data_IF_306487915724
#
_entry.id   IF_306487915724
#
_cell.length_a   1.000
_cell.length_b   1.000
_cell.length_c   1.000
_cell.angle_alpha   90.00
_cell.angle_beta   90.00
_cell.angle_gamma   90.00
#
_symmetry.space_group_name_H-M   'P 1'
#
loop_
_entity.id
_entity.type
_entity.pdbx_description
1 polymer ?
#
# COMPACT_ATOMS: atom_id res chain seq x y z
N UNK A 1 21.21 -15.29 -18.00
CA UNK A 1 20.89 -16.01 -16.70
C UNK A 1 20.23 -15.35 -15.47
N UNK A 2 19.26 -16.00 -15.39
CA UNK A 2 18.43 -16.16 -14.07
C UNK A 2 19.01 -16.84 -13.06
N UNK A 3 18.94 -15.90 -12.02
CA UNK A 3 19.27 -16.69 -10.78
C UNK A 3 18.30 -16.43 -9.90
N UNK A 4 16.54 -17.71 -9.85
CA UNK A 4 15.60 -17.56 -8.96
C UNK A 4 16.14 -18.01 -7.23
N UNK A 5 15.08 -17.44 -7.09
CA UNK A 5 15.70 -18.24 -5.31
C UNK A 5 16.70 -17.39 -4.50
N UNK A 6 17.06 -16.41 -4.92
CA UNK A 6 18.41 -15.13 -4.91
C UNK A 6 18.10 -13.92 -4.18
N UNK A 7 18.95 -14.02 -3.27
CA UNK A 7 18.71 -12.73 -2.37
C UNK A 7 19.21 -11.39 -2.40
N UNK A 8 19.20 -10.61 -2.69
CA UNK A 8 20.48 -9.40 -2.45
C UNK A 8 20.16 -9.03 -1.34
N UNK A 9 21.77 -9.43 -0.72
CA UNK A 9 22.12 -8.88 0.68
C UNK A 9 22.50 -7.26 0.44
N UNK A 10 23.45 -7.27 -0.47
CA UNK A 10 24.16 -5.66 -0.43
C UNK A 10 25.06 -5.41 -1.91
N UNK A 11 24.73 -4.03 -2.58
CA UNK A 11 25.21 -3.29 -3.43
C UNK A 11 26.83 -2.83 -3.33
N UNK A 12 27.79 -2.90 -3.54
CA UNK A 12 28.58 -1.66 -2.77
C UNK A 12 28.60 -0.98 -4.17
N UNK A 13 29.21 0.64 -4.22
CA UNK A 13 29.63 1.60 -5.07
C UNK A 13 30.48 1.16 -6.24
N UNK A 14 31.20 0.13 -5.63
CA UNK A 14 32.50 -0.70 -6.98
C UNK A 14 31.47 -1.44 -7.68
N UNK A 15 29.91 -1.52 -7.65
CA UNK A 15 29.31 -2.73 -8.84
C UNK A 15 29.60 -4.34 -8.00
N UNK A 16 29.84 -4.42 -6.80
CA UNK A 16 29.63 -5.92 -6.60
C UNK A 16 28.20 -6.04 -5.69
N UNK A 17 27.57 -7.13 -6.30
CA UNK A 17 26.29 -7.51 -5.96
C UNK A 17 26.91 -8.67 -4.90
N UNK A 18 25.79 -8.38 -3.36
CA UNK A 18 26.05 -9.79 -2.81
C UNK A 18 24.96 -10.54 -2.78
N UNK A 19 25.04 -11.51 -2.98
CA UNK A 19 23.52 -12.64 -2.86
C UNK A 19 23.80 -13.21 -1.99
N UNK A 20 22.82 -14.06 -1.98
CA UNK A 20 22.45 -15.69 -0.98
C UNK A 20 21.18 -16.22 -2.29
N UNK A 21 21.76 -17.66 -1.82
CA UNK A 21 20.40 -18.31 -1.94
C UNK A 21 20.78 -19.86 -1.49
N UNK A 22 19.61 -21.45 -1.74
CA UNK A 22 19.99 -22.03 -0.46
C UNK A 22 21.10 -23.16 -1.37
N UNK A 23 21.07 -22.66 -2.67
CA UNK A 23 22.21 -23.78 -3.48
C UNK A 23 23.77 -23.84 -3.38
N UNK A 24 23.90 -22.34 -3.72
CA UNK A 24 25.45 -21.96 -3.35
C UNK A 24 25.78 -20.92 -2.22
N UNK A 25 25.07 -20.63 -1.32
CA UNK A 25 25.07 -19.65 -0.28
C UNK A 25 25.15 -18.36 -0.44
N UNK A 26 26.52 -18.14 0.34
CA UNK A 26 26.84 -16.12 -0.11
C UNK A 26 27.72 -16.71 -1.47
N UNK A 27 27.61 -15.60 -2.39
CA UNK A 27 27.82 -15.30 -3.70
C UNK A 27 28.09 -13.91 -3.90
N UNK A 28 29.44 -13.78 -4.24
CA UNK A 28 29.46 -12.48 -4.96
C UNK A 28 29.66 -12.44 -6.56
N UNK A 29 29.15 -10.76 -7.23
CA UNK A 29 28.73 -10.64 -8.77
C UNK A 29 29.88 -9.38 -8.98
N UNK A 30 30.48 -9.06 -9.94
CA UNK A 30 30.92 -7.80 -10.24
C UNK A 30 30.27 -7.68 -11.96
N UNK A 31 29.83 -6.53 -11.68
CA UNK A 31 28.57 -6.12 -13.29
C UNK A 31 29.71 -5.15 -13.77
N UNK A 32 29.41 -4.55 -14.79
CA UNK A 32 29.64 -3.54 -15.77
C UNK A 32 28.73 -2.35 -14.97
N UNK A 33 27.73 -2.77 -15.35
CA UNK A 33 26.49 -1.96 -14.35
C UNK A 33 25.39 -2.15 -13.64
N UNK A 34 24.94 -1.99 -13.31
CA UNK A 34 23.66 -2.47 -12.33
C UNK A 34 22.16 -1.99 -12.22
N UNK A 35 21.48 -2.57 -13.00
CA UNK A 35 19.83 -1.81 -13.25
C UNK A 35 19.48 -2.02 -11.58
N UNK A 36 18.53 -1.47 -11.12
CA UNK A 36 18.11 -1.18 -9.84
C UNK A 36 16.70 -1.57 -10.39
N UNK A 37 15.77 -2.36 -10.16
CA UNK A 37 14.43 -2.94 -10.26
C UNK A 37 13.45 -3.35 -9.03
N UNK A 38 13.71 -2.67 -7.81
CA UNK A 38 13.62 -3.30 -6.59
C UNK A 38 11.97 -3.40 -6.49
N UNK A 39 11.42 -2.02 -6.73
CA UNK A 39 9.55 -2.07 -6.56
C UNK A 39 9.82 -1.23 -5.57
N UNK A 40 8.56 -1.32 -4.99
CA UNK A 40 8.08 -0.60 -3.38
C UNK A 40 7.45 -1.24 -2.54
N UNK A 41 7.16 -0.75 -1.24
CA UNK A 41 6.55 -1.60 -0.56
C UNK A 41 5.21 -0.86 0.18
N UNK A 42 4.05 -1.29 0.29
CA UNK A 42 2.81 -0.46 0.94
C UNK A 42 3.01 0.17 2.05
N UNK A 43 2.38 1.44 2.41
CA UNK A 43 2.75 2.00 4.02
C UNK A 43 1.95 1.15 4.39
N UNK A 44 2.11 0.79 5.78
CA UNK A 44 1.28 0.33 6.68
C UNK A 44 0.57 0.79 7.66
N UNK A 45 -0.39 0.66 8.56
CA UNK A 45 -0.74 1.35 9.55
C UNK A 45 -0.19 2.34 10.32
N UNK A 46 1.54 1.46 10.60
CA UNK A 46 2.09 2.13 11.48
C UNK A 46 2.55 3.18 10.84
N UNK A 47 3.07 3.66 9.84
CA UNK A 47 4.00 4.64 9.00
C UNK A 47 2.84 5.72 9.23
N UNK A 48 1.63 5.53 8.82
CA UNK A 48 0.47 6.53 8.50
C UNK A 48 0.07 7.15 10.14
N UNK A 49 0.66 6.31 11.11
CA UNK A 49 0.20 6.23 13.06
C UNK A 49 -1.13 6.80 13.12
N UNK A 50 -2.15 5.45 12.09
CA UNK A 50 -3.51 5.26 12.91
C UNK A 50 -3.67 5.08 13.83
N UNK A 51 -4.60 5.69 14.81
CA UNK A 51 -4.80 5.58 15.95
C UNK A 51 -6.01 4.69 16.08
N UNK A 52 -6.00 4.52 17.32
CA UNK A 52 -7.35 3.32 17.76
C UNK A 52 -6.60 1.33 18.25
N UNK A 53 -7.55 1.11 18.71
CA UNK A 53 -7.03 -0.14 18.57
C UNK A 53 -6.19 -1.07 17.93
N UNK A 54 -5.71 -2.25 18.30
CA UNK A 54 -4.70 -3.20 17.30
C UNK A 54 -4.99 -4.51 17.17
N UNK A 55 -6.70 -4.74 16.41
CA UNK A 55 -7.45 -5.91 16.44
C UNK A 55 -6.88 -6.59 15.20
N UNK A 56 -7.14 -7.83 14.95
CA UNK A 56 -7.15 -8.26 13.20
C UNK A 56 -7.96 -7.60 12.44
N UNK A 57 -7.65 -7.92 10.85
CA UNK A 57 -8.18 -6.74 10.04
C UNK A 57 -8.24 -6.14 9.52
N UNK A 58 -7.10 -5.54 9.84
CA UNK A 58 -6.26 -4.58 9.25
C UNK A 58 -5.52 -4.70 8.58
N UNK A 59 -5.07 -4.26 7.27
CA UNK A 59 -4.50 -5.22 5.96
C UNK A 59 -3.85 -3.94 4.98
N UNK A 60 -3.04 -4.01 4.37
CA UNK A 60 -2.51 -3.22 3.08
C UNK A 60 -3.35 -3.52 2.15
N UNK A 61 -3.23 -3.01 0.96
CA UNK A 61 -4.57 -3.62 -0.14
C UNK A 61 -4.08 -4.45 -0.79
N UNK A 62 -2.45 -4.68 -1.38
CA UNK A 62 -1.51 -5.46 -1.94
C UNK A 62 -1.06 -6.93 -1.05
N UNK A 63 -1.33 -6.37 0.52
CA UNK A 63 -1.71 -7.84 1.70
C UNK A 63 -2.98 -8.81 1.43
N UNK A 64 -4.15 -7.88 0.75
CA UNK A 64 -5.46 -8.80 0.78
C UNK A 64 -5.74 -9.27 -0.55
N UNK A 65 -5.00 -8.41 -1.77
CA UNK A 65 -4.81 -9.14 -3.04
C UNK A 65 -3.90 -10.44 -3.32
N UNK A 66 -2.98 -10.65 -2.89
CA UNK A 66 -2.16 -11.84 -2.30
C UNK A 66 -3.20 -12.79 -1.98
N UNK A 67 -3.86 -12.44 -0.69
CA UNK A 67 -4.26 -13.52 -0.18
C UNK A 67 -6.04 -13.93 -0.75
N UNK A 68 -6.73 -12.66 -1.84
CA UNK A 68 -7.72 -13.23 -2.22
C UNK A 68 -7.37 -13.98 -3.98
N UNK A 69 -6.52 -13.38 -4.61
CA UNK A 69 -5.85 -13.73 -5.72
C UNK A 69 -4.92 -15.07 -5.76
N UNK A 70 -3.84 -15.47 -4.61
CA UNK A 70 -2.93 -15.99 -4.78
C UNK A 70 -3.19 -17.81 -3.75
N UNK A 71 -3.70 -17.33 -2.61
CA UNK A 71 -3.82 -17.91 -1.32
C UNK A 71 -5.47 -18.40 -1.75
N UNK A 72 -6.17 -17.70 -2.24
CA UNK A 72 -7.25 -18.16 -2.30
C UNK A 72 -8.84 -17.50 -0.55
N UNK A 73 -7.69 -17.13 0.00
CA UNK A 73 -8.43 -16.75 1.47
C UNK A 73 -9.44 -15.14 1.69
N UNK A 74 -10.67 -15.02 1.97
CA UNK A 74 -11.17 -13.92 2.29
C UNK A 74 -10.74 -12.83 3.32
N UNK A 75 -10.31 -11.84 3.73
CA UNK A 75 -9.71 -11.21 4.63
C UNK A 75 -10.70 -10.70 5.09
N UNK A 76 -12.30 -10.78 4.68
CA UNK A 76 -13.41 -10.32 5.92
C UNK A 76 -14.51 -9.66 4.81
N UNK A 77 -15.33 -9.73 5.42
CA UNK A 77 -16.93 -9.74 5.07
C UNK A 77 -17.70 -7.99 4.69
N UNK A 78 -17.58 -6.94 5.47
CA UNK A 78 -17.75 -5.96 5.74
C UNK A 78 -16.10 -5.09 5.19
N UNK A 79 -16.04 -4.41 4.16
CA UNK A 79 -15.17 -4.04 4.03
C UNK A 79 -14.57 -2.25 4.19
N UNK A 80 -14.16 -1.80 4.76
CA UNK A 80 -13.47 -0.26 4.21
C UNK A 80 -12.21 -0.18 3.56
N UNK A 81 -12.17 0.78 3.29
CA UNK A 81 -10.72 0.95 1.96
C UNK A 81 -10.43 2.19 2.55
N UNK A 82 -9.29 2.72 2.89
CA UNK A 82 -8.70 3.85 3.09
C UNK A 82 -7.80 4.35 1.75
N UNK A 83 -7.99 5.09 1.22
CA UNK A 83 -7.08 5.65 -0.02
C UNK A 83 -7.84 5.48 -1.22
N UNK A 84 -8.21 6.08 -2.10
CA UNK A 84 -8.43 6.20 -3.48
C UNK A 84 -7.65 6.00 -4.64
N UNK A 85 -6.19 5.53 -4.13
CA UNK A 85 -5.58 5.16 -5.52
C UNK A 85 -5.99 3.57 -6.21
N UNK A 86 -5.25 3.09 -7.08
CA UNK A 86 -5.51 2.17 -8.42
C UNK A 86 -5.92 1.43 -7.52
N UNK A 87 -4.95 0.57 -6.79
CA UNK A 87 -4.98 -0.79 -5.89
C UNK A 87 -6.11 -0.52 -5.16
N UNK A 88 -6.46 0.29 -4.60
CA UNK A 88 -7.62 0.39 -3.56
C UNK A 88 -8.83 0.06 -4.41
N UNK A 89 -9.32 1.35 -5.28
CA UNK A 89 -10.44 0.88 -6.11
C UNK A 89 -10.42 -0.33 -7.05
N UNK A 90 -9.46 -0.99 -7.49
CA UNK A 90 -9.33 -2.40 -7.90
C UNK A 90 -9.48 -3.18 -7.13
N UNK A 91 -9.44 -3.36 -5.97
CA UNK A 91 -9.14 -4.09 -4.72
C UNK A 91 -10.65 -4.13 -4.07
N UNK A 92 -11.35 -3.31 -3.84
CA UNK A 92 -13.06 -2.85 -3.94
C UNK A 92 -13.86 -3.48 -4.69
N UNK A 93 -13.72 -3.67 -5.98
CA UNK A 93 -14.08 -4.31 -7.08
C UNK A 93 -13.94 -5.82 -6.81
N UNK A 94 -12.72 -5.86 -6.60
CA UNK A 94 -12.24 -7.39 -6.43
C UNK A 94 -12.75 -8.32 -5.17
N UNK A 95 -13.04 -7.28 -4.16
CA UNK A 95 -14.03 -8.23 -2.35
C UNK A 95 -14.98 -7.96 -3.18
N UNK A 96 -15.99 -7.32 -3.77
CA UNK A 96 -16.92 -7.41 -4.06
C UNK A 96 -17.49 -8.50 -5.12
N UNK A 97 -16.33 -9.07 -6.04
CA UNK A 97 -16.71 -9.69 -6.73
C UNK A 97 -16.73 -11.21 -6.32
N UNK A 98 -15.45 -11.54 -4.95
CA UNK A 98 -15.71 -12.02 -3.63
C UNK A 98 -16.50 -12.54 -3.08
N UNK A 99 -17.88 -11.81 -2.98
CA UNK A 99 -19.42 -11.81 -2.08
C UNK A 99 -18.95 -10.75 -0.85
N UNK A 100 -17.93 -9.76 -0.71
CA UNK A 100 -17.67 -9.05 0.20
C UNK A 100 -18.36 -7.99 0.06
N UNK A 101 -19.42 -7.09 0.89
CA UNK A 101 -19.40 -6.10 1.00
C UNK A 101 -18.59 -4.58 1.04
N UNK A 102 -18.55 -3.95 0.40
CA UNK A 102 -17.54 -2.73 0.65
C UNK A 102 -18.39 -1.50 1.12
N UNK A 103 -18.01 -1.71 2.25
CA UNK A 103 -18.98 0.28 3.07
C UNK A 103 -18.74 0.77 2.29
N UNK A 104 -17.50 1.06 1.58
CA UNK A 104 -16.95 2.88 1.20
C UNK A 104 -15.63 2.47 0.97
N UNK A 105 -15.06 3.56 0.05
CA UNK A 105 -14.01 4.21 0.11
C UNK A 105 -13.78 5.45 0.67
N UNK A 106 -12.73 5.47 1.24
CA UNK A 106 -12.00 7.28 2.18
C UNK A 106 -11.28 7.76 1.38
N UNK A 107 -10.78 9.08 1.09
CA UNK A 107 -9.64 9.47 0.66
C UNK A 107 -9.67 11.11 1.10
N UNK A 108 -8.46 10.96 1.68
CA UNK A 108 -8.43 12.28 2.52
C UNK A 108 -8.21 13.39 1.50
N UNK A 109 -7.58 13.16 0.33
CA UNK A 109 -7.27 14.64 -0.67
C UNK A 109 -8.76 15.23 -1.40
N UNK A 110 -9.41 16.20 -1.56
CA UNK A 110 -10.42 16.67 -2.16
C UNK A 110 -10.94 16.49 -3.36
N UNK A 111 -9.71 15.15 -3.99
CA UNK A 111 -9.58 14.84 -5.27
C UNK A 111 -9.59 13.66 -5.44
N UNK A 112 -9.89 11.98 -6.40
CA UNK A 112 -9.77 11.00 -6.98
C UNK A 112 -8.00 11.05 -7.29
N UNK A 113 -7.36 10.10 -6.11
CA UNK A 113 -5.76 9.99 -6.31
C UNK A 113 -5.17 8.96 -7.00
N UNK A 114 -6.53 8.01 -7.93
CA UNK A 114 -5.90 6.98 -9.15
C UNK A 114 -6.83 7.59 -10.31
N UNK A 115 -7.07 6.54 -10.99
CA UNK A 115 -7.19 7.06 -12.77
C UNK A 115 -8.55 6.75 -12.85
N UNK A 116 -9.67 7.75 -13.47
CA UNK A 116 -10.81 8.18 -13.60
C UNK A 116 -11.00 6.79 -14.01
N UNK A 117 -10.53 5.88 -15.32
CA UNK A 117 -11.37 4.82 -15.47
C UNK A 117 -11.27 3.53 -14.66
N UNK A 118 -10.86 3.67 -13.27
CA UNK A 118 -10.55 2.52 -12.30
C UNK A 118 -11.77 3.17 -11.17
N UNK A 119 -12.24 4.75 -11.31
CA UNK A 119 -12.96 4.97 -10.50
C UNK A 119 -14.17 4.60 -11.21
N UNK A 120 -14.77 4.70 -12.48
CA UNK A 120 -15.54 4.19 -13.34
C UNK A 120 -15.74 2.38 -12.85
N UNK A 121 -14.72 1.76 -13.16
CA UNK A 121 -15.12 0.48 -13.70
C UNK A 121 -14.92 -0.28 -12.26
N UNK A 122 -14.55 0.08 -11.10
CA UNK A 122 -14.35 -0.39 -9.88
C UNK A 122 -15.52 0.28 -8.00
N UNK A 123 -15.53 1.38 -8.48
CA UNK A 123 -16.92 1.87 -7.76
C UNK A 123 -18.34 2.47 -8.00
N UNK A 124 -18.14 3.01 -9.18
CA UNK A 124 -19.58 3.50 -9.69
C UNK A 124 -20.23 2.64 -10.42
N UNK A 125 -19.78 1.51 -11.41
CA UNK A 125 -20.32 0.04 -11.73
C UNK A 125 -21.02 -0.52 -10.37
N UNK A 126 -20.52 -0.43 -9.70
CA UNK A 126 -20.98 -1.53 -8.42
C UNK A 126 -21.29 -0.85 -7.20
N UNK A 127 -21.75 0.60 -7.40
CA UNK A 127 -22.06 1.44 -5.96
C UNK A 127 -21.55 1.47 -4.54
N UNK A 128 -20.08 1.62 -5.22
CA UNK A 128 -19.26 1.70 -3.93
C UNK A 128 -19.55 3.05 -3.68
N UNK A 129 -19.34 3.76 -2.48
CA UNK A 129 -19.54 5.20 -1.88
C UNK A 129 -18.04 5.31 -2.27
N UNK A 130 -17.23 6.72 -2.84
CA UNK A 130 -16.21 7.61 -2.00
C UNK A 130 -16.64 8.84 -1.32
N UNK A 131 -15.88 8.63 -0.55
CA UNK A 131 -15.83 9.29 0.53
C UNK A 131 -14.50 10.89 0.26
N UNK A 132 -14.40 12.02 -0.53
CA UNK A 132 -13.25 12.48 -0.66
C UNK A 132 -12.99 13.79 0.77
N UNK A 133 -11.98 13.96 1.26
CA UNK A 133 -11.52 14.93 2.22
C UNK A 133 -12.17 14.29 4.19
N UNK A 134 -11.95 12.85 3.79
CA UNK A 134 -12.61 11.80 4.71
C UNK A 134 -10.83 11.02 5.06
N UNK A 135 -10.99 10.92 6.55
CA UNK A 135 -9.89 9.89 6.66
C UNK A 135 -10.40 8.88 8.14
N UNK A 136 -9.86 8.20 8.47
CA UNK A 136 -10.21 6.88 9.21
C UNK A 136 -9.67 7.73 11.05
N UNK A 137 -10.56 8.05 11.84
CA UNK A 137 -9.99 8.98 13.00
C UNK A 137 -9.46 8.02 14.06
N UNK A 138 -9.86 6.86 14.18
CA UNK A 138 -9.67 5.91 14.90
C UNK A 138 -9.88 4.21 14.32
N UNK A 139 -10.17 3.19 15.15
CA UNK A 139 -10.00 1.57 14.71
C UNK A 139 -10.93 1.00 16.36
N UNK A 140 -11.39 0.99 16.30
CA UNK A 140 -13.07 -0.13 17.19
C UNK A 140 -13.18 -1.49 17.00
N UNK A 141 -12.51 -1.96 18.01
CA UNK A 141 -12.40 -3.67 18.51
C UNK A 141 -11.53 -4.26 18.84
N UNK A 142 -11.47 -5.34 19.28
CA UNK A 142 -10.59 -5.99 20.82
C UNK A 142 -9.81 -6.81 19.95
N UNK A 143 -10.40 -8.26 19.61
CA UNK A 143 -9.80 -9.25 18.79
C UNK A 143 -9.29 -9.18 17.24
N UNK A 144 -11.30 -8.52 16.83
CA UNK A 144 -11.12 -8.00 15.67
C UNK A 144 -11.44 -6.95 15.57
N UNK A 145 -11.38 -6.07 14.12
CA UNK A 145 -12.02 -5.07 14.24
C UNK A 145 -13.57 -4.90 13.60
N UNK A 146 -14.17 -4.14 14.52
CA UNK A 146 -15.44 -3.95 14.34
C UNK A 146 -16.10 -2.60 13.91
N UNK A 147 -15.49 -1.70 13.68
CA UNK A 147 -16.05 -0.61 13.20
C UNK A 147 -14.92 -0.04 13.10
N UNK A 148 -14.50 1.09 12.05
CA UNK A 148 -13.61 2.65 12.08
C UNK A 148 -14.78 4.03 12.30
N UNK A 149 -13.69 4.98 12.54
CA UNK A 149 -14.69 5.90 13.07
C UNK A 149 -13.80 6.80 11.92
N UNK A 150 -14.77 7.11 11.18
CA UNK A 150 -14.54 8.16 9.95
C UNK A 150 -14.43 9.71 10.94
N UNK A 151 -13.69 10.55 10.01
CA UNK A 151 -13.62 11.86 10.22
C UNK A 151 -13.55 12.97 9.27
N UNK A 152 -14.21 13.74 8.65
CA UNK A 152 -13.54 14.66 7.42
C UNK A 152 -12.47 15.65 7.94
N UNK A 153 -11.62 15.96 6.59
CA UNK A 153 -10.38 16.72 6.93
C UNK A 153 -10.60 17.83 6.36
N UNK A 154 -9.69 19.11 6.90
CA UNK A 154 -9.90 20.20 6.50
C UNK A 154 -8.49 20.33 4.61
N UNK A 155 -8.48 21.51 4.43
CA UNK A 155 -7.52 21.84 3.22
C UNK A 155 -6.56 21.48 3.66
N UNK A 156 -5.59 21.84 4.91
CA UNK A 156 -4.38 20.97 5.34
C UNK A 156 -4.21 19.71 5.83
N UNK A 157 -5.63 19.10 5.88
CA UNK A 157 -5.92 17.50 6.34
C UNK A 157 -5.81 17.55 8.29
N UNK A 158 -6.23 18.34 8.56
CA UNK A 158 -6.66 18.22 9.67
C UNK A 158 -7.99 17.88 10.41
N UNK A 159 -8.19 17.02 11.50
CA UNK A 159 -10.09 16.49 11.36
C UNK A 159 -10.53 17.90 11.94
N UNK A 160 -12.12 17.74 11.54
CA UNK A 160 -12.62 18.63 11.41
C UNK A 160 -13.90 17.75 12.67
N UNK A 161 -13.48 18.49 13.99
CA UNK A 161 -14.21 17.77 14.89
C UNK A 161 -15.96 17.95 14.69
N UNK A 162 -16.98 17.08 15.24
CA UNK A 162 -18.03 17.11 14.75
C UNK A 162 -18.81 16.33 13.70
N UNK A 163 -17.83 15.71 12.78
CA UNK A 163 -17.89 15.16 11.89
C UNK A 163 -17.72 14.07 11.77
N UNK A 164 -17.44 13.08 12.93
CA UNK A 164 -17.64 11.69 13.21
C UNK A 164 -18.28 10.97 12.70
N UNK A 165 -18.45 9.72 12.20
CA UNK A 165 -19.33 8.86 11.50
C UNK A 165 -18.66 7.67 11.77
N UNK A 166 -19.37 6.43 12.71
CA UNK A 166 -19.14 5.27 13.24
C UNK A 166 -19.46 3.98 11.44
N UNK A 167 -18.60 3.87 10.62
CA UNK A 167 -18.80 2.44 10.22
C UNK A 167 -18.15 1.13 10.37
N UNK A 168 -19.51 0.26 10.80
CA UNK A 168 -19.09 -0.88 10.84
C UNK A 168 -18.37 -1.88 9.98
N UNK A 169 -17.63 -2.39 9.93
CA UNK A 169 -16.89 -2.85 9.79
C UNK A 169 -15.83 -4.32 9.87
N UNK A 170 -15.67 -5.70 9.43
CA UNK A 170 -14.64 -6.54 10.06
C UNK A 170 -13.22 -6.32 9.49
N UNK A 171 -13.19 -5.25 8.53
CA UNK A 171 -12.00 -5.56 7.36
C UNK A 171 -11.31 -4.46 7.09
N UNK A 172 -10.62 -3.53 7.45
CA UNK A 172 -9.72 -2.36 6.77
C UNK A 172 -8.90 -2.43 5.88
N UNK A 173 -8.68 -2.14 4.81
CA UNK A 173 -7.69 -2.02 3.66
C UNK A 173 -7.01 -1.00 3.73
N UNK A 174 -5.59 -0.58 3.92
CA UNK A 174 -5.58 0.77 3.30
C UNK A 174 -4.22 0.23 2.07
N UNK A 175 -4.68 1.88 1.09
CA UNK A 175 -4.00 2.19 0.33
C UNK A 175 -3.60 3.56 -0.12
N UNK A 176 -2.49 3.51 1.09
CA UNK A 176 -2.00 5.22 1.69
C UNK A 176 -1.12 5.44 1.06
N UNK A 177 -0.42 4.52 -0.18
CA UNK A 177 0.52 5.24 -1.06
C UNK A 177 1.77 4.00 -0.81
N UNK A 178 2.78 4.42 -2.03
CA UNK A 178 4.06 3.19 -1.36
C UNK A 178 5.33 3.80 -1.06
N UNK A 179 6.22 3.18 -0.64
CA UNK A 179 7.65 3.65 -0.08
C UNK A 179 8.45 2.90 -0.55
N UNK A 180 9.34 3.48 -1.90
CA UNK A 180 10.34 2.80 -2.82
C UNK A 180 11.41 1.98 -2.04
N UNK A 181 11.77 0.86 -2.54
CA UNK A 181 13.07 -0.06 -1.92
C UNK A 181 14.42 0.70 -2.28
N UNK A 182 14.85 1.33 -1.15
CA UNK A 182 15.82 2.06 -1.30
C UNK A 182 17.26 1.52 -0.97
N UNK A 183 16.87 0.75 0.54
CA UNK A 183 18.47 0.55 1.31
C UNK A 183 19.13 0.10 0.70
N UNK A 184 18.86 -0.45 -0.49
CA UNK A 184 20.16 -0.99 -1.43
C UNK A 184 20.80 0.05 -2.09
N UNK A 185 19.97 0.56 -2.82
CA UNK A 185 20.02 2.01 -3.80
C UNK A 185 21.29 3.25 -2.92
N UNK A 186 20.86 3.05 -1.15
CA UNK A 186 21.24 4.42 -0.68
C UNK A 186 23.00 3.09 -0.29
N UNK A 187 23.17 1.93 -0.05
CA UNK A 187 24.41 1.10 -0.20
C UNK A 187 24.93 1.19 -1.62
N UNK A 188 24.45 1.24 -2.87
CA UNK A 188 25.33 1.45 -3.72
C UNK A 188 26.17 3.47 -3.63
N UNK A 189 25.51 4.34 -3.28
CA UNK A 189 24.82 5.63 -3.31
C UNK A 189 25.25 6.01 -4.37
N UNK A 190 23.82 5.84 -4.24
CA UNK A 190 22.55 6.57 -5.29
C UNK A 190 21.90 7.79 -4.70
N UNK A 191 21.82 8.89 -5.23
CA UNK A 191 21.26 10.03 -4.87
C UNK A 191 19.71 9.47 -4.90
N UNK A 192 19.21 9.66 -3.85
CA UNK A 192 17.40 10.09 -3.64
C UNK A 192 17.08 11.49 -3.30
N UNK A 193 16.17 11.38 -4.01
CA UNK A 193 15.32 12.82 -3.94
C UNK A 193 14.77 12.64 -2.16
N UNK A 194 14.26 13.88 -1.95
CA UNK A 194 13.87 13.93 -0.59
C UNK A 194 12.51 13.93 -0.14
N UNK A 195 11.82 14.72 -1.23
CA UNK A 195 10.43 14.71 -1.57
C UNK A 195 9.61 13.27 -2.16
N UNK A 196 10.14 12.54 -3.24
CA UNK A 196 9.64 11.36 -3.54
C UNK A 196 10.30 10.12 -3.09
N UNK A 197 11.18 10.11 -2.40
CA UNK A 197 11.94 9.39 -1.96
C UNK A 197 12.62 7.90 -3.10
N UNK A 198 12.16 8.66 -4.43
CA UNK A 198 12.83 8.10 -5.41
C UNK A 198 14.48 8.10 -5.75
N UNK A 199 15.64 7.35 -6.47
CA UNK A 199 16.37 7.85 -6.93
C UNK A 199 16.51 9.01 -8.03
N UNK A 200 17.15 9.86 -8.06
CA UNK A 200 17.79 11.23 -8.50
C UNK A 200 18.13 10.22 -9.99
N UNK A 201 18.10 10.72 -11.34
CA UNK A 201 18.34 9.78 -12.51
C UNK A 201 18.37 10.96 -13.45
N UNK A 202 19.13 10.75 -14.98
CA UNK A 202 18.65 11.38 -15.96
C UNK A 202 17.58 10.85 -16.77
N UNK A 203 17.96 11.04 -17.83
CA UNK A 203 16.93 10.46 -19.16
C UNK A 203 17.51 9.26 -19.92
N UNK A 204 18.52 9.23 -18.94
CA UNK A 204 19.18 7.64 -19.45
C UNK A 204 19.18 6.74 -18.55
N UNK A 205 18.49 7.16 -16.94
CA UNK A 205 18.15 6.77 -16.27
C UNK A 205 19.41 6.15 -15.12
N UNK A 206 20.67 7.09 -14.91
CA UNK A 206 21.74 6.94 -14.83
C UNK A 206 21.87 8.16 -13.38
#
# INVERSE_FOLDING_TARGET
EFMMETMVLDITPQRKVIATNKKQGVIELEGRSIVLAMGCRERTRAQIQLPGARPSGVYTAGTAQRWVNIEGYMPGKKVVILGSGDIGMIMARRMTFEGAKVERVLEIQPFLSGLSRNYVQCLLDFDIPLQLQHTVNRIIGNDRIEAIESIRVDDNFSPIPGTEEIIPCDTLLLSVGLIPENELSKKAGVILDPMIGGPVVNDDYE
#
